data_IF_248282330891
#
_entry.id   IF_248282330891
#
_cell.length_a   1.000
_cell.length_b   1.000
_cell.length_c   1.000
_cell.angle_alpha   90.00
_cell.angle_beta   90.00
_cell.angle_gamma   90.00
#
_symmetry.space_group_name_H-M   'P 1'
#
loop_
_entity.id
_entity.type
_entity.pdbx_description
1 polymer ?
#
# COMPACT_ATOMS: atom_id res chain seq x y z
N UNK A 1 -21.51 -14.97 10.34
CA UNK A 1 -20.83 -15.93 9.68
C UNK A 1 -20.56 -14.71 8.23
N UNK A 2 -19.59 -14.43 8.55
CA UNK A 2 -19.21 -13.35 7.03
C UNK A 2 -18.39 -14.50 5.98
N UNK A 3 -19.17 -14.69 5.10
CA UNK A 3 -18.59 -15.57 3.86
C UNK A 3 -19.52 -15.21 2.76
N UNK A 4 -19.70 -14.24 1.81
CA UNK A 4 -19.22 -13.78 0.42
C UNK A 4 -17.92 -13.55 -0.16
N UNK A 5 -17.78 -14.26 -0.89
CA UNK A 5 -16.45 -14.55 -2.00
C UNK A 5 -17.09 -15.58 -3.20
N UNK A 6 -17.00 -15.27 -4.23
CA UNK A 6 -16.40 -15.60 -5.00
C UNK A 6 -15.52 -14.98 -6.28
N UNK A 7 -14.86 -14.24 -5.42
CA UNK A 7 -13.57 -13.27 -5.60
C UNK A 7 -13.92 -11.95 -6.25
N UNK A 8 -14.92 -11.27 -5.66
CA UNK A 8 -15.26 -9.64 -5.82
C UNK A 8 -14.58 -9.43 -6.57
N UNK A 9 -15.22 -9.60 -8.17
CA UNK A 9 -15.24 -11.13 -8.66
C UNK A 9 -14.96 -12.03 -8.82
N UNK A 10 -13.56 -11.20 -9.75
CA UNK A 10 -12.75 -12.10 -10.71
C UNK A 10 -13.31 -13.24 -11.91
N UNK A 11 -14.60 -13.41 -11.73
CA UNK A 11 -14.92 -14.74 -12.49
C UNK A 11 -14.79 -15.79 -11.80
N UNK A 12 -15.39 -17.08 -11.89
CA UNK A 12 -15.29 -18.46 -11.57
C UNK A 12 -14.00 -19.14 -11.56
N UNK A 13 -12.97 -18.54 -12.01
CA UNK A 13 -11.88 -19.29 -11.51
C UNK A 13 -10.76 -17.78 -10.80
N UNK A 14 -11.48 -16.91 -10.64
CA UNK A 14 -11.15 -15.80 -10.12
C UNK A 14 -10.00 -15.48 -10.30
N UNK A 15 -9.67 -14.22 -10.87
CA UNK A 15 -8.90 -13.57 -11.07
C UNK A 15 -8.15 -12.90 -10.36
N UNK A 16 -6.71 -12.72 -9.82
CA UNK A 16 -5.81 -12.40 -8.48
C UNK A 16 -6.58 -11.02 -8.26
N UNK A 17 -6.91 -10.67 -6.88
CA UNK A 17 -6.93 -9.31 -6.59
C UNK A 17 -5.52 -8.65 -6.28
N UNK A 18 -4.87 -7.67 -7.05
CA UNK A 18 -3.67 -7.15 -6.45
C UNK A 18 -3.83 -6.47 -5.25
N UNK A 19 -4.86 -5.10 -5.06
CA UNK A 19 -4.96 -4.51 -4.11
C UNK A 19 -6.44 -4.19 -3.50
N UNK A 20 -6.55 -3.53 -2.87
CA UNK A 20 -7.72 -2.85 -2.12
C UNK A 20 -7.60 -1.61 -1.38
N UNK A 21 -8.71 -1.12 -1.84
CA UNK A 21 -8.98 0.55 -0.85
C UNK A 21 -10.34 0.27 -0.13
N UNK A 22 -10.36 0.74 1.06
CA UNK A 22 -11.56 1.08 1.58
C UNK A 22 -12.00 2.86 2.38
N UNK A 23 -12.64 3.45 2.06
CA UNK A 23 -13.21 4.68 2.21
C UNK A 23 -14.05 4.81 3.26
N UNK A 24 -13.90 5.33 4.34
CA UNK A 24 -14.39 4.89 5.64
C UNK A 24 -15.94 5.64 5.55
N UNK A 25 -15.52 7.85 5.23
CA UNK A 25 -16.27 8.12 5.05
C UNK A 25 -17.91 8.27 4.05
N UNK A 26 -17.24 7.40 2.62
CA UNK A 26 -18.39 6.70 1.95
C UNK A 26 -18.45 5.55 1.91
N UNK A 27 -17.98 4.94 2.76
CA UNK A 27 -18.25 3.26 2.95
C UNK A 27 -18.14 2.35 1.37
N UNK A 28 -17.06 3.15 0.84
CA UNK A 28 -16.69 2.33 -0.39
C UNK A 28 -15.84 1.14 -0.42
N UNK A 29 -15.58 0.18 -0.59
CA UNK A 29 -14.65 -0.26 -0.95
C UNK A 29 -14.06 -0.54 -2.88
N UNK A 30 -12.80 0.26 -2.82
CA UNK A 30 -12.18 -0.57 -4.34
C UNK A 30 -11.57 -1.68 -4.34
N UNK A 31 -11.61 -2.44 -5.71
CA UNK A 31 -11.18 -3.75 -5.64
C UNK A 31 -10.16 -3.68 -6.77
N UNK A 32 -9.30 -4.20 -7.15
CA UNK A 32 -8.36 -4.00 -8.59
C UNK A 32 -7.96 -5.53 -8.46
N UNK A 33 -8.30 -6.41 -9.47
CA UNK A 33 -7.80 -7.24 -10.11
C UNK A 33 -6.88 -7.35 -11.52
N UNK A 34 -6.10 -8.36 -11.20
CA UNK A 34 -4.55 -8.61 -12.58
C UNK A 34 -5.38 -8.39 -13.46
N UNK A 35 -6.56 -8.98 -13.67
CA UNK A 35 -7.14 -9.00 -14.78
C UNK A 35 -7.61 -7.85 -15.49
N UNK A 36 -7.19 -6.51 -15.35
CA UNK A 36 -6.96 -4.87 -15.73
C UNK A 36 -8.55 -4.58 -15.33
N UNK A 37 -9.72 -5.12 -14.20
CA UNK A 37 -10.61 -5.15 -13.88
C UNK A 37 -10.78 -4.08 -12.69
N UNK A 38 -11.49 -3.25 -12.21
CA UNK A 38 -11.66 -2.62 -10.81
C UNK A 38 -12.93 -2.68 -10.52
N UNK A 39 -13.25 -3.31 -9.37
CA UNK A 39 -14.48 -2.95 -9.09
C UNK A 39 -14.99 -2.38 -7.79
N UNK A 40 -16.52 -1.45 -7.80
CA UNK A 40 -16.14 -0.28 -6.71
C UNK A 40 -17.17 -1.18 -6.39
N UNK A 41 -17.69 -1.08 -5.22
CA UNK A 41 -18.40 -1.56 -4.14
C UNK A 41 -19.21 -0.64 -3.00
N UNK A 42 -19.93 -0.28 -2.72
CA UNK A 42 -20.90 -0.28 -1.47
C UNK A 42 -20.74 -1.03 0.10
N UNK A 43 -20.56 -0.87 0.85
CA UNK A 43 -20.19 -1.95 2.26
C UNK A 43 -21.83 -1.25 2.89
N UNK A 44 -23.11 -2.32 2.73
CA UNK A 44 -23.86 -1.80 3.50
C UNK A 44 -24.04 -2.20 5.10
N UNK A 45 -25.12 -2.09 5.80
CA UNK A 45 -25.57 -2.00 7.20
C UNK A 45 -24.76 -3.25 7.85
N UNK A 46 -25.02 -4.35 6.62
CA UNK A 46 -24.96 -5.67 7.24
C UNK A 46 -23.41 -6.16 7.10
N UNK A 47 -22.75 -5.39 6.21
CA UNK A 47 -21.27 -5.34 5.91
C UNK A 47 -21.06 -6.15 4.91
N UNK A 48 -22.05 -6.22 3.94
CA UNK A 48 -22.17 -7.15 2.39
C UNK A 48 -21.86 -5.92 1.76
N UNK A 49 -20.51 -6.29 0.82
CA UNK A 49 -20.65 -5.49 -0.69
C UNK A 49 -21.42 -5.63 -1.41
N UNK A 50 -21.56 -4.74 -2.03
CA UNK A 50 -22.92 -4.47 -3.02
C UNK A 50 -21.64 -3.41 -3.91
N UNK A 51 -21.61 -4.55 -5.58
CA UNK A 51 -21.31 -3.51 -6.49
C UNK A 51 -21.59 -2.38 -6.72
N UNK A 52 -21.30 -1.25 -7.02
CA UNK A 52 -21.76 0.43 -7.40
C UNK A 52 -21.54 0.39 -8.75
N UNK A 53 -19.93 0.44 -9.26
CA UNK A 53 -18.96 -0.08 -10.71
C UNK A 53 -18.52 -0.62 -10.61
N UNK A 54 -18.13 -1.34 -12.16
CA UNK A 54 -17.42 -2.11 -12.51
C UNK A 54 -16.90 -1.16 -13.87
N UNK A 55 -15.06 -1.70 -14.17
CA UNK A 55 -14.59 -1.23 -15.16
C UNK A 55 -13.62 -2.26 -15.53
N UNK A 56 -13.47 -1.94 -16.90
CA UNK A 56 -11.73 -2.69 -17.14
C UNK A 56 -10.98 -1.74 -18.19
N UNK A 57 -9.56 -1.66 -17.88
CA UNK A 57 -9.00 -0.55 -18.25
C UNK A 57 -7.88 -1.82 -19.23
N UNK A 58 -8.24 -1.74 -20.41
CA UNK A 58 -7.13 -2.59 -21.49
C UNK A 58 -5.59 -2.01 -21.27
N UNK A 59 -4.83 -3.14 -20.96
CA UNK A 59 -3.32 -2.48 -21.03
C UNK A 59 -3.16 -1.92 -20.02
N UNK A 60 -3.52 -2.08 -18.65
CA UNK A 60 -3.43 -1.60 -17.20
C UNK A 60 -3.44 -2.48 -16.43
N UNK A 61 -1.72 -2.87 -16.02
CA UNK A 61 -1.49 -3.59 -15.55
C UNK A 61 -1.59 -3.59 -14.16
N UNK A 62 -2.79 -3.25 -12.88
CA UNK A 62 -2.59 -2.49 -11.36
C UNK A 62 -1.84 -3.44 -10.68
N UNK A 63 -0.92 -2.52 -9.83
CA UNK A 63 -0.72 -2.72 -8.65
C UNK A 63 -0.97 -2.17 -7.44
N UNK A 64 -1.71 -0.59 -7.58
CA UNK A 64 -2.73 -0.39 -6.61
C UNK A 64 -3.89 0.26 -6.46
N UNK A 65 -4.36 0.64 -5.86
CA UNK A 65 -5.96 1.30 -5.60
C UNK A 65 -5.65 2.12 -4.38
N UNK A 66 -6.50 3.64 -4.38
CA UNK A 66 -6.91 4.43 -3.78
C UNK A 66 -7.58 5.28 -4.00
N UNK A 67 -8.42 5.84 -3.00
CA UNK A 67 -9.47 6.86 -3.12
C UNK A 67 -8.66 8.15 -3.14
N UNK A 68 -9.32 9.16 -4.19
CA UNK A 68 -8.98 10.52 -4.17
C UNK A 68 -10.17 11.60 -3.66
N UNK A 69 -10.23 12.76 -4.03
CA UNK A 69 -11.16 13.30 -3.20
C UNK A 69 -12.40 13.39 -3.71
N UNK A 70 -13.15 13.60 -2.52
CA UNK A 70 -14.50 13.52 -3.00
C UNK A 70 -15.12 14.42 -3.75
N UNK A 71 -15.93 14.82 -4.96
CA UNK A 71 -16.47 15.83 -5.41
C UNK A 71 -18.12 15.75 -5.64
N UNK A 72 -18.68 16.85 -6.05
CA UNK A 72 -20.03 16.98 -6.66
C UNK A 72 -20.33 15.41 -7.72
N UNK A 73 -19.25 14.86 -8.22
CA UNK A 73 -19.50 13.90 -8.81
C UNK A 73 -19.40 12.26 -8.42
N UNK A 74 -19.21 12.25 -6.83
CA UNK A 74 -18.69 11.52 -6.02
C UNK A 74 -16.82 11.07 -5.80
N UNK A 75 -16.81 9.76 -5.66
CA UNK A 75 -15.67 9.07 -5.05
C UNK A 75 -14.44 9.43 -6.11
N UNK A 76 -13.73 9.96 -6.20
CA UNK A 76 -12.45 9.76 -7.56
C UNK A 76 -11.76 8.54 -7.09
N UNK A 77 -11.91 6.94 -7.84
CA UNK A 77 -10.82 6.14 -7.13
C UNK A 77 -9.30 5.95 -8.87
N UNK A 78 -8.73 5.85 -8.04
CA UNK A 78 -6.99 5.81 -8.33
C UNK A 78 -6.68 4.66 -8.92
N UNK A 79 -5.93 4.13 -9.72
CA UNK A 79 -5.33 2.83 -10.15
C UNK A 79 -4.10 3.17 -10.23
N UNK A 80 -2.88 2.31 -9.78
CA UNK A 80 -1.59 2.65 -10.28
C UNK A 80 -1.31 1.16 -10.88
N UNK A 81 -0.63 1.24 -11.74
CA UNK A 81 -0.15 0.08 -12.71
C UNK A 81 1.25 0.88 -13.65
N UNK A 82 1.70 0.32 -14.45
CA UNK A 82 2.68 0.16 -15.54
C UNK A 82 2.47 -0.38 -16.71
N UNK A 83 2.55 -0.63 -17.74
CA UNK A 83 2.55 -1.54 -18.78
C UNK A 83 3.79 -2.72 -18.49
N UNK A 84 4.51 -2.24 -18.27
CA UNK A 84 5.93 -2.94 -17.73
C UNK A 84 5.73 -3.75 -16.37
N UNK A 85 4.84 -3.41 -15.36
CA UNK A 85 4.79 -3.64 -13.82
C UNK A 85 6.04 -3.48 -13.02
N UNK A 86 6.79 -2.83 -13.32
CA UNK A 86 7.99 -2.25 -12.94
C UNK A 86 7.15 -0.80 -11.74
N UNK A 87 6.10 -0.75 -11.39
CA UNK A 87 5.87 0.27 -10.17
C UNK A 87 5.28 -1.10 -8.75
N UNK A 88 5.94 -0.44 -7.49
CA UNK A 88 5.67 -1.56 -6.57
C UNK A 88 4.55 -1.38 -5.32
N UNK A 89 4.20 -0.20 -5.84
CA UNK A 89 2.98 0.10 -4.35
C UNK A 89 2.89 1.70 -5.02
N UNK A 90 1.69 2.28 -4.63
CA UNK A 90 1.56 3.61 -4.70
C UNK A 90 0.22 3.95 -3.45
N UNK A 91 0.48 5.08 -2.64
CA UNK A 91 -0.20 5.63 -1.79
C UNK A 91 -0.76 7.30 -2.15
N UNK A 92 -2.22 7.89 -2.09
CA UNK A 92 -2.25 9.12 -2.10
C UNK A 92 -2.85 9.71 -0.87
N UNK A 93 -2.38 10.84 -0.48
CA UNK A 93 -2.65 11.85 0.43
C UNK A 93 -3.46 13.38 -0.04
N UNK A 94 -4.90 13.05 0.13
CA UNK A 94 -5.62 14.11 -0.95
C UNK A 94 -5.57 15.54 -0.25
N UNK A 95 -5.15 15.33 1.25
CA UNK A 95 -4.89 16.44 2.03
C UNK A 95 -3.95 17.05 1.33
N UNK A 96 -2.89 16.81 1.35
CA UNK A 96 -1.51 17.15 0.92
C UNK A 96 -1.06 17.29 -0.47
N UNK A 97 -2.50 17.21 -1.31
CA UNK A 97 -2.08 16.98 -2.93
C UNK A 97 -0.87 15.98 -3.22
N UNK A 98 -0.93 15.33 -3.15
CA UNK A 98 0.42 14.51 -3.18
C UNK A 98 -0.01 12.95 -3.25
N UNK A 99 0.86 12.18 -4.19
CA UNK A 99 0.76 10.81 -4.54
C UNK A 99 2.26 10.32 -4.67
N UNK A 100 2.60 8.82 -3.59
CA UNK A 100 3.86 8.86 -3.49
C UNK A 100 3.67 7.03 -4.23
N UNK A 101 4.83 6.51 -5.00
CA UNK A 101 4.60 5.59 -5.73
C UNK A 101 5.98 5.13 -5.90
N UNK A 102 5.93 3.72 -5.44
CA UNK A 102 7.18 3.05 -5.52
C UNK A 102 8.01 2.34 -6.77
N UNK A 103 8.71 3.18 -7.32
CA UNK A 103 9.16 2.93 -8.74
C UNK A 103 10.50 2.19 -8.19
N UNK A 104 10.17 0.63 -8.92
CA UNK A 104 11.21 -0.30 -8.14
C UNK A 104 12.85 -0.10 -8.74
N UNK A 105 12.88 0.97 -9.58
CA UNK A 105 14.48 1.38 -10.38
C UNK A 105 14.99 2.40 -9.99
N UNK A 106 14.29 3.18 -9.02
CA UNK A 106 14.50 4.71 -8.52
C UNK A 106 14.48 4.64 -6.83
N UNK A 107 13.07 3.69 -6.67
CA UNK A 107 12.98 3.99 -4.65
C UNK A 107 11.64 5.18 -5.26
N UNK A 108 11.22 6.21 -4.00
CA UNK A 108 9.89 6.38 -4.04
C UNK A 108 10.11 7.99 -5.04
N UNK A 109 9.26 7.74 -5.82
CA UNK A 109 8.99 8.55 -6.58
C UNK A 109 7.40 9.74 -6.39
N UNK A 110 7.75 11.05 -5.90
CA UNK A 110 6.36 11.81 -5.18
C UNK A 110 6.34 12.89 -6.86
N UNK A 111 5.12 13.03 -6.44
CA UNK A 111 4.05 13.46 -7.78
C UNK A 111 2.92 14.54 -6.66
N UNK A 112 2.56 15.53 -7.68
CA UNK A 112 1.42 16.85 -6.80
C UNK A 112 -0.04 15.48 -7.80
N UNK A 113 -0.62 15.76 -7.04
CA UNK A 113 -2.56 14.56 -7.51
C UNK A 113 -2.84 15.72 -8.42
N UNK A 114 -2.80 16.64 -7.95
CA UNK A 114 -3.58 18.33 -9.49
C UNK A 114 -2.82 18.27 -10.59
N UNK A 115 -2.11 18.50 -10.65
CA UNK A 115 -1.12 18.59 -11.90
C UNK A 115 -0.48 17.23 -12.62
N UNK A 116 -0.48 16.19 -11.87
CA UNK A 116 0.45 14.96 -12.29
C UNK A 116 1.90 15.13 -12.32
N UNK A 117 2.51 16.32 -11.56
CA UNK A 117 4.20 16.27 -12.04
C UNK A 117 5.04 15.83 -10.92
N UNK A 118 5.67 15.39 -11.05
CA UNK A 118 6.72 15.17 -10.76
C UNK A 118 7.85 15.81 -9.44
N UNK A 119 7.62 15.86 -8.00
CA UNK A 119 7.98 17.02 -7.19
C UNK A 119 9.14 16.07 -7.19
N UNK A 120 9.72 15.08 -6.45
CA UNK A 120 10.63 14.38 -6.18
C UNK A 120 11.14 13.23 -5.84
N UNK A 121 12.53 12.84 -6.46
CA UNK A 121 12.48 11.02 -6.19
C UNK A 121 13.35 11.02 -4.77
N UNK A 122 12.91 9.91 -4.06
CA UNK A 122 13.82 9.18 -2.88
C UNK A 122 14.64 8.10 -3.35
N UNK A 123 16.46 8.10 -3.31
CA UNK A 123 16.49 6.87 -3.83
C UNK A 123 16.96 5.57 -2.67
N UNK A 124 15.94 4.94 -3.25
CA UNK A 124 16.07 3.23 -2.29
C UNK A 124 16.90 2.81 -3.35
N UNK A 125 18.17 2.05 -2.73
CA UNK A 125 19.17 1.10 -3.64
C UNK A 125 18.77 0.35 -3.74
N UNK A 126 18.67 -0.66 -5.42
CA UNK A 126 18.37 -1.91 -5.57
C UNK A 126 19.88 -2.39 -5.76
N UNK A 127 19.58 -3.74 -5.22
CA UNK A 127 20.76 -4.47 -5.02
C UNK A 127 20.44 -5.94 -5.92
N UNK A 128 19.38 -6.71 -6.01
CA UNK A 128 18.66 -7.04 -6.73
C UNK A 128 19.01 -7.03 -8.40
N UNK A 129 18.99 -8.33 -8.80
CA UNK A 129 19.06 -8.47 -10.81
C UNK A 129 17.02 -8.14 -10.86
N UNK A 130 16.33 -8.37 -9.68
CA UNK A 130 15.14 -8.54 -10.22
C UNK A 130 14.14 -7.34 -9.67
N UNK A 131 13.98 -6.38 -10.01
CA UNK A 131 13.24 -5.44 -9.37
C UNK A 131 11.89 -6.01 -8.85
N UNK A 132 11.68 -5.73 -7.24
CA UNK A 132 10.56 -6.89 -6.47
C UNK A 132 10.00 -5.10 -6.11
N UNK A 133 8.70 -5.33 -6.63
CA UNK A 133 7.70 -4.39 -6.20
C UNK A 133 8.08 -3.97 -4.67
N UNK A 134 7.76 -3.18 -3.86
CA UNK A 134 8.14 -2.87 -2.73
C UNK A 134 6.79 -1.58 -2.23
N UNK A 135 6.82 -1.98 -1.03
CA UNK A 135 5.45 -1.08 -0.05
C UNK A 135 6.33 0.37 0.21
N UNK A 136 5.39 1.13 -0.16
CA UNK A 136 5.48 2.94 0.12
C UNK A 136 4.39 3.35 1.33
N UNK A 137 4.52 3.93 2.29
CA UNK A 137 3.76 4.26 3.33
C UNK A 137 4.36 5.68 4.07
N UNK A 138 2.95 6.66 4.07
CA UNK A 138 3.49 7.79 4.63
C UNK A 138 3.70 7.93 6.08
N UNK A 139 4.95 8.77 6.87
CA UNK A 139 5.18 8.46 8.05
C UNK A 139 4.60 9.74 8.90
N UNK A 140 4.80 9.86 9.80
CA UNK A 140 4.39 10.98 11.21
C UNK A 140 3.55 12.42 10.48
N UNK A 141 2.41 11.58 9.96
CA UNK A 141 1.04 12.45 9.21
C UNK A 141 1.64 13.31 8.28
N UNK A 142 2.11 12.34 7.24
CA UNK A 142 2.46 12.51 5.78
C UNK A 142 3.59 13.50 5.77
N UNK A 143 4.80 14.12 6.92
CA UNK A 143 5.87 14.37 7.03
C UNK A 143 7.18 13.95 6.39
N UNK A 144 7.30 12.45 6.77
CA UNK A 144 7.91 11.71 6.13
C UNK A 144 7.39 10.16 5.28
N UNK A 145 8.33 9.94 4.81
CA UNK A 145 7.51 8.33 3.43
C UNK A 145 8.87 7.35 4.11
N UNK A 146 8.55 6.13 4.31
CA UNK A 146 8.73 4.99 4.07
C UNK A 146 8.65 3.76 3.47
N UNK A 147 9.76 3.12 2.77
CA UNK A 147 9.89 2.21 1.55
C UNK A 147 10.60 0.97 2.01
N UNK A 148 9.87 -0.13 2.00
CA UNK A 148 10.77 -1.41 1.75
C UNK A 148 11.90 -1.36 0.59
N UNK A 149 12.72 -2.05 0.92
CA UNK A 149 13.78 -2.39 -0.46
C UNK A 149 13.84 -4.48 -0.60
N UNK A 150 14.63 -4.59 -1.54
CA UNK A 150 14.65 -6.18 -1.72
C UNK A 150 16.28 -6.50 -1.19
N UNK A 151 16.68 -6.15 -0.23
CA UNK A 151 17.85 -6.24 0.59
C UNK A 151 17.40 -5.93 2.03
N UNK A 152 16.37 -5.96 2.43
CA UNK A 152 16.19 -6.39 3.68
C UNK A 152 15.94 -4.81 4.56
N UNK A 153 16.29 -3.89 4.46
CA UNK A 153 15.98 -2.36 4.41
C UNK A 153 14.56 -1.61 4.66
N UNK A 154 14.02 -0.80 5.23
CA UNK A 154 12.62 -0.09 4.90
C UNK A 154 14.25 1.25 5.35
N UNK A 155 13.76 1.94 4.27
CA UNK A 155 14.46 3.51 4.08
C UNK A 155 13.23 4.44 4.87
N UNK A 156 13.24 5.32 5.90
CA UNK A 156 13.26 6.61 6.31
C UNK A 156 13.30 7.50 5.42
N UNK A 157 12.35 8.67 4.75
CA UNK A 157 13.13 9.95 4.20
C UNK A 157 12.00 10.56 4.55
N UNK A 158 12.58 12.44 5.00
CA UNK A 158 11.94 13.17 5.43
C UNK A 158 11.40 13.87 4.15
N UNK A 159 10.12 13.77 3.95
CA UNK A 159 9.38 14.02 3.02
C UNK A 159 9.87 15.48 1.93
N UNK A 160 10.17 17.04 2.92
CA UNK A 160 9.96 17.78 2.01
C UNK A 160 11.62 18.10 1.97
N UNK A 161 12.53 17.69 2.70
CA UNK A 161 14.40 17.67 2.62
C UNK A 161 15.04 16.71 1.57
N UNK A 162 14.64 15.71 1.29
CA UNK A 162 14.48 14.31 0.84
C UNK A 162 15.60 13.47 1.31
N UNK A 163 16.02 13.98 2.60
CA UNK A 163 17.27 13.33 3.55
C UNK A 163 16.47 11.75 3.87
N UNK A 164 17.37 10.66 3.99
CA UNK A 164 17.41 9.33 4.46
C UNK A 164 17.73 9.58 5.78
N UNK A 165 16.42 10.01 7.17
CA UNK A 165 16.76 10.13 7.77
C UNK A 165 16.50 8.52 8.90
N UNK A 166 16.52 7.54 8.42
CA UNK A 166 16.57 5.84 9.18
C UNK A 166 16.69 5.09 8.59
N UNK A 167 17.46 4.20 8.74
CA UNK A 167 17.21 3.07 7.56
C UNK A 167 16.96 1.50 8.95
N UNK A 168 15.31 1.19 9.06
CA UNK A 168 15.37 0.27 9.90
C UNK A 168 15.84 -1.62 9.01
N UNK A 169 16.28 -2.11 9.92
CA UNK A 169 17.06 -3.63 9.22
C UNK A 169 15.86 -4.47 9.63
N UNK A 170 14.98 -5.70 8.39
CA UNK A 170 14.60 -6.73 8.67
C UNK A 170 15.54 -7.98 8.79
N UNK A 171 16.53 -7.90 8.51
CA UNK A 171 17.38 -9.44 8.45
C UNK A 171 18.30 -9.22 6.78
N UNK A 172 19.68 -10.29 6.92
CA UNK A 172 20.03 -10.39 5.51
C UNK A 172 19.30 -11.13 4.61
N UNK A 173 19.24 -10.77 3.72
CA UNK A 173 18.53 -11.70 2.38
C UNK A 173 16.74 -11.38 2.16
N UNK A 174 16.23 -10.69 3.54
CA UNK A 174 14.96 -10.80 3.88
C UNK A 174 14.97 -9.82 2.46
N UNK A 175 13.31 -9.04 2.48
CA UNK A 175 12.91 -7.63 2.23
C UNK A 175 11.15 -7.40 2.62
N UNK A 176 10.90 -6.22 2.19
CA UNK A 176 9.84 -5.62 3.24
C UNK A 176 8.26 -5.97 1.87
N UNK A 177 7.73 -6.90 2.53
CA UNK A 177 6.58 -7.14 1.38
C UNK A 177 5.49 -6.49 2.10
N UNK A 178 5.29 -5.57 3.04
CA UNK A 178 3.85 -4.86 3.48
C UNK A 178 4.17 -4.26 4.68
N UNK A 179 4.02 -2.43 4.31
CA UNK A 179 4.48 -1.51 5.29
C UNK A 179 3.33 -1.34 5.92
N UNK A 180 2.95 -1.15 7.42
CA UNK A 180 1.61 -0.27 7.49
C UNK A 180 2.49 1.04 8.58
N UNK A 181 1.66 1.95 8.96
CA UNK A 181 1.99 2.98 9.46
C UNK A 181 0.81 3.60 10.87
N UNK A 182 1.42 3.68 12.05
CA UNK A 182 0.17 4.05 12.39
C UNK A 182 0.80 5.26 13.63
N UNK A 183 -0.32 6.01 14.36
CA UNK A 183 0.21 6.53 15.83
C UNK A 183 -0.25 5.89 16.82
N UNK A 184 0.59 5.52 17.71
CA UNK A 184 0.09 4.73 19.07
C UNK A 184 0.48 5.54 20.26
N UNK A 185 -0.74 6.23 20.55
CA UNK A 185 -0.15 7.53 22.15
C UNK A 185 0.47 8.35 22.05
N UNK A 186 0.46 8.47 20.68
CA UNK A 186 1.26 9.94 20.28
C UNK A 186 3.02 9.24 19.72
N UNK A 187 2.95 8.17 20.08
CA UNK A 187 4.40 7.73 19.23
C UNK A 187 4.19 7.28 17.99
N UNK A 188 5.11 7.72 16.50
CA UNK A 188 4.63 6.62 15.13
C UNK A 188 5.61 5.52 15.43
N UNK A 189 4.99 4.68 14.82
CA UNK A 189 5.16 3.25 14.72
C UNK A 189 5.10 3.33 13.47
N UNK A 190 5.81 2.07 12.77
CA UNK A 190 5.69 1.01 11.48
C UNK A 190 6.37 -0.13 12.09
N UNK A 191 5.12 -1.01 11.23
CA UNK A 191 4.78 -2.23 11.31
C UNK A 191 5.49 -2.81 9.51
N UNK A 192 6.28 -3.96 9.55
CA UNK A 192 6.61 -4.21 8.42
C UNK A 192 6.59 -6.22 8.17
N UNK A 193 5.92 -6.62 7.58
CA UNK A 193 6.06 -8.00 7.17
C UNK A 193 7.09 -8.27 6.51
N UNK A 194 7.79 -9.50 6.98
CA UNK A 194 9.38 -10.04 6.81
C UNK A 194 9.12 -10.95 6.14
N UNK A 195 9.72 -11.45 4.52
CA UNK A 195 9.55 -12.23 3.85
C UNK A 195 10.96 -12.58 3.61
N UNK A 196 11.54 -13.91 3.59
CA UNK A 196 12.85 -14.26 3.06
C UNK A 196 12.73 -15.78 2.27
N UNK A 197 13.53 -16.33 1.23
CA UNK A 197 13.65 -17.25 0.42
C UNK A 197 13.91 -18.49 1.69
N UNK A 198 14.47 -18.51 2.27
CA UNK A 198 15.01 -19.46 3.02
C UNK A 198 14.31 -19.35 4.48
N UNK A 199 13.34 -18.41 5.27
CA UNK A 199 12.44 -18.56 6.18
C UNK A 199 11.29 -19.73 6.10
N UNK A 200 11.33 -20.31 7.35
CA UNK A 200 10.28 -21.62 7.95
C UNK A 200 9.49 -20.47 8.90
N UNK A 201 9.48 -18.64 8.88
CA UNK A 201 8.88 -18.34 10.14
C UNK A 201 8.99 -16.54 9.37
N UNK A 202 7.60 -16.34 9.38
CA UNK A 202 7.38 -15.11 8.68
C UNK A 202 6.85 -14.10 9.82
N UNK A 203 8.07 -13.25 10.04
CA UNK A 203 7.83 -12.07 11.11
C UNK A 203 7.48 -11.28 10.72
N UNK A 204 5.90 -10.42 12.11
CA UNK A 204 6.06 -8.73 11.80
C UNK A 204 6.83 -8.35 12.94
N UNK A 205 7.45 -7.45 12.05
CA UNK A 205 8.42 -6.19 13.18
C UNK A 205 7.62 -4.84 12.82
N UNK A 206 8.01 -4.31 14.21
CA UNK A 206 7.56 -3.48 14.74
C UNK A 206 8.50 -2.28 15.12
N UNK A 207 8.50 -1.51 14.48
CA UNK A 207 9.78 0.04 15.02
C UNK A 207 8.53 1.17 15.94
N UNK A 208 8.99 2.07 16.64
CA UNK A 208 8.68 3.06 17.50
C UNK A 208 9.52 4.03 17.58
N UNK A 209 8.81 5.29 16.63
CA UNK A 209 10.32 6.62 17.50
C UNK A 209 10.36 7.03 18.39
N UNK A 210 11.46 7.21 18.90
CA UNK A 210 11.94 7.59 20.08
C UNK A 210 11.63 8.96 20.72
N UNK A 211 10.51 8.98 21.58
CA UNK A 211 9.80 10.34 21.75
C UNK A 211 11.20 11.42 22.28
N UNK A 212 11.01 12.67 21.53
CA UNK A 212 12.00 13.45 21.24
C UNK A 212 12.22 14.29 22.90
N UNK A 213 11.42 14.02 23.61
CA UNK A 213 12.01 14.31 25.05
C UNK A 213 10.52 13.75 26.27
N UNK A 214 11.04 13.49 27.25
CA UNK A 214 10.27 12.65 27.89
C UNK A 214 8.89 13.86 28.76
N UNK A 215 7.97 13.81 27.52
CA UNK A 215 6.53 14.45 28.44
C UNK A 215 6.08 13.36 29.48
N UNK A 216 6.22 13.59 30.94
CA UNK A 216 5.80 12.23 31.48
C UNK A 216 4.14 11.88 31.22
N UNK A 217 3.80 10.92 30.39
CA UNK A 217 2.61 10.65 29.99
C UNK A 217 1.54 10.89 31.25
N UNK A 218 0.79 11.65 31.72
CA UNK A 218 -0.24 11.11 33.12
C UNK A 218 -0.89 10.13 32.78
N UNK A 219 -0.64 8.72 33.34
CA UNK A 219 -1.43 7.84 33.31
C UNK A 219 -2.81 7.76 33.54
N UNK A 220 -3.38 8.69 32.48
CA UNK A 220 -4.92 8.05 32.49
C UNK A 220 -4.99 7.87 30.99
N UNK A 221 -5.98 6.51 31.02
CA UNK A 221 -6.27 5.90 29.76
C UNK A 221 -5.45 4.53 29.42
N UNK A 222 -5.79 3.58 30.69
CA UNK A 222 -5.30 2.26 30.34
C UNK A 222 -6.66 1.82 29.03
N UNK A 223 -6.29 1.60 28.00
CA UNK A 223 -7.33 1.38 26.77
C UNK A 223 -7.02 -0.41 27.24
N UNK A 224 -8.28 -0.65 27.93
CA UNK A 224 -8.61 -2.05 27.98
C UNK A 224 -8.16 -2.88 27.12
N UNK A 225 -7.59 -4.29 27.19
CA UNK A 225 -7.21 -5.33 26.10
C UNK A 225 -8.07 -5.64 25.53
N UNK A 226 -9.21 -5.31 25.45
CA UNK A 226 -10.53 -5.92 24.33
C UNK A 226 -10.18 -4.41 22.82
N UNK A 227 -9.64 -3.27 23.29
CA UNK A 227 -9.17 -2.52 21.88
C UNK A 227 -8.31 -2.57 21.15
N UNK A 228 -6.83 -3.23 22.41
CA UNK A 228 -5.58 -3.84 21.44
C UNK A 228 -5.59 -5.18 20.59
N UNK A 229 -6.77 -6.51 21.33
CA UNK A 229 -7.34 -7.18 20.39
C UNK A 229 -7.83 -6.37 19.06
N UNK A 230 -9.04 -5.62 19.45
CA UNK A 230 -9.39 -4.94 17.86
C UNK A 230 -8.28 -4.34 17.22
N UNK A 231 -7.32 -3.33 17.61
CA UNK A 231 -7.29 -2.76 16.74
C UNK A 231 -5.55 -3.77 15.66
N UNK A 232 -5.18 -4.71 16.81
CA UNK A 232 -4.29 -5.87 16.43
C UNK A 232 -4.85 -6.87 15.30
N UNK A 233 -6.45 -7.14 15.59
CA UNK A 233 -7.22 -7.82 14.45
C UNK A 233 -7.29 -7.58 13.17
N UNK A 234 -7.84 -5.94 13.23
CA UNK A 234 -7.59 -4.76 11.92
C UNK A 234 -6.20 -4.98 11.51
N UNK A 235 -5.18 -4.62 11.74
CA UNK A 235 -4.07 -4.69 11.27
C UNK A 235 -3.90 -5.95 11.24
N UNK A 236 -4.09 -6.99 12.00
CA UNK A 236 -3.54 -8.33 11.14
C UNK A 236 -4.89 -9.21 9.91
N UNK A 237 -5.64 -8.58 10.02
CA UNK A 237 -6.75 -8.26 8.60
C UNK A 237 -6.36 -7.99 7.93
N UNK A 238 -5.36 -6.80 7.77
CA UNK A 238 -5.42 -5.92 6.64
C UNK A 238 -3.99 -6.65 6.28
N UNK A 239 -3.79 -7.33 7.11
CA UNK A 239 -1.93 -7.87 6.81
C UNK A 239 -2.59 -9.19 5.96
N UNK A 240 -3.05 -9.98 6.25
CA UNK A 240 -3.45 -11.13 6.04
C UNK A 240 -4.04 -11.05 4.57
N UNK A 241 -4.93 -10.25 4.35
CA UNK A 241 -5.70 -9.86 3.21
C UNK A 241 -4.88 -9.47 2.00
N UNK A 242 -3.12 -9.08 2.48
CA UNK A 242 -2.68 -8.27 1.63
C UNK A 242 -1.80 -9.64 1.37
N UNK A 243 -1.52 -10.56 2.56
CA UNK A 243 -0.50 -11.39 2.64
C UNK A 243 -0.60 -12.45 1.30
N UNK A 244 -1.99 -12.53 1.29
CA UNK A 244 -2.82 -13.97 0.48
C UNK A 244 -2.62 -13.80 -0.54
N UNK A 245 -3.03 -12.47 -1.03
CA UNK A 245 -2.45 -11.78 -2.68
C UNK A 245 -1.30 -12.25 -3.14
N UNK A 246 -0.21 -12.27 -1.85
CA UNK A 246 1.15 -11.97 -2.71
C UNK A 246 1.14 -13.45 -2.97
N UNK A 247 1.18 -14.58 -1.78
CA UNK A 247 1.58 -15.79 -1.73
C UNK A 247 1.12 -16.78 -3.15
N UNK A 248 -0.11 -16.52 -3.37
CA UNK A 248 -0.61 -16.79 -5.47
C UNK A 248 0.56 -16.08 -6.07
N UNK A 249 1.46 -14.84 -5.79
CA UNK A 249 2.17 -14.38 -6.63
C UNK A 249 3.61 -15.25 -7.20
N UNK A 250 3.91 -15.84 -5.91
CA UNK A 250 5.12 -16.80 -5.96
C UNK A 250 5.06 -17.89 -6.57
N UNK A 251 4.20 -18.55 -7.25
CA UNK A 251 3.57 -19.77 -7.71
C UNK A 251 4.13 -19.48 -9.71
N UNK A 252 4.43 -18.32 -9.95
CA UNK A 252 3.93 -18.03 -11.91
C UNK A 252 5.50 -17.20 -12.05
N UNK A 253 5.87 -16.87 -11.52
CA UNK A 253 7.00 -16.07 -12.16
C UNK A 253 8.63 -17.45 -12.80
N UNK A 254 7.84 -17.35 -14.30
CA UNK A 254 8.87 -17.74 -14.85
C UNK A 254 8.24 -17.20 -16.42
N UNK A 255 9.09 -16.22 -16.74
CA UNK A 255 9.51 -15.59 -17.90
C UNK A 255 9.55 -14.30 -18.25
N UNK A 256 10.28 -14.19 -19.15
CA UNK A 256 11.19 -12.66 -19.46
C UNK A 256 10.94 -11.83 -20.24
N UNK A 257 10.79 -10.32 -20.35
CA UNK A 257 11.20 -8.98 -20.69
C UNK A 257 10.61 -8.38 -22.26
N UNK A 258 9.96 -7.76 -22.76
CA UNK A 258 10.70 -6.40 -23.32
C UNK A 258 10.48 -4.90 -22.81
N UNK A 259 11.33 -4.27 -22.64
CA UNK A 259 10.96 -2.46 -22.23
C UNK A 259 10.80 -1.29 -23.40
N UNK A 260 9.81 -0.76 -23.00
CA UNK A 260 9.70 0.45 -23.56
C UNK A 260 9.02 1.77 -22.34
N UNK A 261 9.66 2.62 -22.17
CA UNK A 261 9.13 3.80 -21.04
C UNK A 261 8.45 4.83 -21.50
N UNK A 262 7.00 4.44 -20.64
CA UNK A 262 6.20 5.94 -20.84
C UNK A 262 5.21 5.99 -19.91
N UNK A 263 5.37 7.33 -19.03
CA UNK A 263 4.71 7.41 -18.49
C UNK A 263 3.31 8.12 -18.53
N UNK A 264 2.41 6.81 -17.64
CA UNK A 264 0.66 7.15 -18.01
C UNK A 264 0.25 6.83 -16.50
N UNK A 265 -0.60 8.48 -15.93
CA UNK A 265 -1.20 8.02 -14.75
C UNK A 265 -2.68 7.96 -15.67
N UNK A 266 -3.05 7.07 -15.12
CA UNK A 266 -4.47 7.13 -15.87
C UNK A 266 -6.13 7.77 -14.74
N UNK A 267 -6.31 8.72 -14.82
CA UNK A 267 -7.55 9.15 -14.35
C UNK A 267 -9.08 8.61 -14.68
N UNK A 268 -9.75 8.55 -14.31
CA UNK A 268 -11.04 8.04 -14.44
C UNK A 268 -12.19 8.94 -13.56
N UNK A 269 -12.46 10.22 -13.67
CA UNK A 269 -13.90 11.13 -13.69
C UNK A 269 -15.09 10.27 -14.36
N UNK A 270 -15.84 9.95 -13.41
CA UNK A 270 -17.33 9.37 -13.80
C UNK A 270 -17.81 10.54 -14.35
N UNK A 271 -18.21 10.87 -15.93
CA UNK A 271 -19.30 11.33 -15.80
C UNK A 271 -20.58 10.62 -15.91
#
# INVERSE_FOLDING_TARGET
>A
MFIYSTRLLGGPDGSEIVSLAYDINSMQLAVVHRSENIHLFYIDGAMVPRIKKSRKICHHWPQSVAFGMTTAGGVEVWSFGREDGDIGHAIISVKDDIIALDDTSQGICLYQLSVHHRLKTYPVPATSRVARGRNVAFVDGNSALACGSDHGAIYVFDRRSGENTDILRLGFEDWAQSLATAEIRGVQTIAAGRTSENAGVNDILIWSKKPSSVIPVTSEGTLDGERWKRVALMISALFLAQNMVWAAKMCFYGLKTRLACSEYLYWCSGK
#
